data_IF_999482026098
#
_entry.id   IF_999482026098
#
_cell.length_a   1.000
_cell.length_b   1.000
_cell.length_c   1.000
_cell.angle_alpha   90.00
_cell.angle_beta   90.00
_cell.angle_gamma   90.00
#
_symmetry.space_group_name_H-M   'P 1'
#
loop_
_entity.id
_entity.type
_entity.pdbx_description
1 polymer ?
#
# COMPACT_ATOMS: atom_id res chain seq x y z
N UNK A 1 2.61 2.62 3.76
CA UNK A 1 1.92 3.30 3.21
C UNK A 1 1.45 4.02 2.02
N UNK A 2 2.89 4.92 1.76
CA UNK A 2 3.24 6.33 0.77
C UNK A 2 2.81 5.03 -0.81
N UNK A 3 4.11 4.19 -0.82
CA UNK A 3 4.47 3.50 -1.84
C UNK A 3 2.94 3.04 -2.31
N UNK A 4 2.23 2.06 -2.02
CA UNK A 4 0.92 1.39 -1.64
C UNK A 4 -0.01 2.60 -1.95
N UNK A 5 -0.69 4.04 -1.66
CA UNK A 5 -1.19 4.72 -2.09
C UNK A 5 -0.77 5.33 -3.07
N UNK A 6 0.73 5.34 -3.71
CA UNK A 6 1.13 6.44 -5.20
C UNK A 6 0.82 4.91 -6.17
N UNK A 7 1.02 3.61 -5.99
CA UNK A 7 0.34 2.88 -6.97
C UNK A 7 -0.76 2.90 -7.20
N UNK A 8 -1.83 3.04 -6.23
CA UNK A 8 -3.11 3.19 -5.90
C UNK A 8 -3.90 4.30 -7.09
N UNK A 9 -3.10 5.35 -6.65
CA UNK A 9 -2.89 6.40 -7.25
C UNK A 9 -2.46 6.73 -8.69
N UNK A 10 -1.75 5.73 -8.64
CA UNK A 10 -1.27 5.56 -10.25
C UNK A 10 -1.96 4.41 -11.38
N UNK A 11 -3.08 3.48 -10.58
CA UNK A 11 -4.08 3.24 -10.97
C UNK A 11 -5.52 4.02 -11.08
N UNK A 12 -5.43 4.94 -11.02
CA UNK A 12 -6.94 5.66 -11.01
C UNK A 12 -7.69 5.55 -9.58
N UNK A 13 -6.90 5.33 -8.49
CA UNK A 13 -7.91 5.01 -7.55
C UNK A 13 -7.41 6.07 -6.30
N UNK A 14 -7.86 7.47 -6.44
CA UNK A 14 -7.81 8.61 -5.46
C UNK A 14 -8.27 8.13 -4.35
N UNK A 15 -7.87 7.44 -3.57
CA UNK A 15 -7.94 7.01 -1.53
C UNK A 15 -6.67 7.51 -0.76
N UNK A 16 -7.26 8.41 0.09
CA UNK A 16 -6.84 8.75 0.81
C UNK A 16 -5.94 7.81 1.96
N UNK A 17 -4.81 8.47 2.40
CA UNK A 17 -3.80 7.72 3.12
C UNK A 17 -4.41 7.32 4.16
N UNK A 18 -5.25 7.90 4.65
CA UNK A 18 -6.18 7.20 6.30
C UNK A 18 -6.74 5.99 5.94
N UNK A 19 -7.12 5.93 4.76
CA UNK A 19 -8.03 4.88 4.11
C UNK A 19 -6.99 3.76 3.97
N UNK A 20 -6.12 3.77 2.98
CA UNK A 20 -4.57 2.78 3.28
C UNK A 20 -4.50 2.20 4.75
N UNK A 21 -4.24 2.84 5.47
CA UNK A 21 -3.48 2.45 6.38
C UNK A 21 -4.99 2.06 7.51
N UNK A 22 -5.95 2.15 7.39
CA UNK A 22 -7.37 1.37 8.14
C UNK A 22 -7.26 0.04 7.77
N UNK A 23 -7.40 0.27 6.10
CA UNK A 23 -7.77 -1.35 5.70
C UNK A 23 -6.21 -1.82 5.16
N UNK A 24 -4.88 -1.04 5.74
CA UNK A 24 -3.83 -2.08 5.64
C UNK A 24 -3.91 -2.79 6.45
N UNK A 25 -4.24 -3.70 7.96
CA UNK A 25 -4.35 -4.57 9.00
C UNK A 25 -5.07 -5.69 8.27
N UNK A 26 -6.85 -4.78 7.96
CA UNK A 26 -8.00 -5.48 7.78
C UNK A 26 -7.89 -6.45 6.43
N UNK A 27 -6.78 -6.45 5.61
CA UNK A 27 -6.49 -6.80 4.41
C UNK A 27 -5.28 -7.53 4.21
N UNK A 28 -4.32 -7.98 5.31
CA UNK A 28 -3.48 -8.46 5.67
C UNK A 28 -2.13 -8.23 4.44
N UNK A 29 -2.32 -7.21 3.78
CA UNK A 29 -1.34 -6.93 2.65
C UNK A 29 0.36 -6.71 2.97
N UNK A 30 1.19 -7.83 2.53
CA UNK A 30 2.46 -7.10 3.46
C UNK A 30 2.77 -6.27 2.39
N UNK A 31 3.55 -5.15 3.23
CA UNK A 31 4.95 -4.22 2.55
C UNK A 31 5.55 -5.00 1.43
N UNK A 32 5.78 -4.32 0.62
CA UNK A 32 6.93 -4.94 -0.30
C UNK A 32 8.29 -4.75 0.47
N UNK A 33 8.49 -5.52 1.60
CA UNK A 33 9.88 -5.40 1.88
C UNK A 33 11.03 -6.10 1.12
N UNK A 34 11.83 -5.19 0.14
CA UNK A 34 12.41 -5.63 -0.51
C UNK A 34 12.99 -6.67 -0.54
N UNK A 35 13.10 -8.29 -1.13
CA UNK A 35 13.67 -9.33 -1.33
C UNK A 35 15.30 -8.52 -1.67
N UNK A 36 15.94 -8.78 -0.22
CA UNK A 36 17.33 -8.92 -0.10
C UNK A 36 17.52 -10.66 0.28
N UNK A 37 17.44 -11.28 -0.29
CA UNK A 37 18.63 -12.53 0.11
C UNK A 37 18.97 -13.20 -1.19
N UNK A 38 20.24 -13.42 -1.52
CA UNK A 38 21.30 -13.95 -2.42
C UNK A 38 21.53 -13.19 -3.64
#
# INVERSE_FOLDING_TARGET
DEKLTEILKEKGYNIARRTVAKYREALNIPVARLRKEL
#
